data_IF_279581595260
#
_entry.id   IF_279581595260
#
_cell.length_a   1.000
_cell.length_b   1.000
_cell.length_c   1.000
_cell.angle_alpha   90.00
_cell.angle_beta   90.00
_cell.angle_gamma   90.00
#
_symmetry.space_group_name_H-M   'P 1'
#
loop_
_entity.id
_entity.type
_entity.pdbx_description
1 polymer ?
#
# COMPACT_ATOMS: atom_id res chain seq x y z
N UNK A 1 -8.62 15.61 10.79
CA UNK A 1 -9.42 15.15 11.25
C UNK A 1 -8.96 15.35 13.00
N UNK A 2 -9.88 15.73 14.20
CA UNK A 2 -9.04 16.03 15.48
C UNK A 2 -9.23 14.36 15.63
N UNK A 3 -8.49 13.57 16.29
CA UNK A 3 -8.43 12.73 17.04
C UNK A 3 -9.47 11.94 18.12
N UNK A 4 -10.31 12.74 18.31
CA UNK A 4 -11.36 12.52 19.21
C UNK A 4 -12.52 11.49 18.99
N UNK A 5 -12.24 10.35 19.76
CA UNK A 5 -13.21 9.15 19.36
C UNK A 5 -12.24 7.71 19.09
N UNK A 6 -11.02 7.90 18.03
CA UNK A 6 -10.55 6.78 17.71
C UNK A 6 -10.03 6.13 18.37
N UNK A 7 -9.67 4.63 17.98
CA UNK A 7 -9.51 3.48 19.13
C UNK A 7 -8.14 3.06 18.18
N UNK A 8 -6.95 4.02 18.41
CA UNK A 8 -5.71 3.43 18.15
C UNK A 8 -4.91 2.35 18.61
N UNK A 9 -3.96 2.26 17.35
CA UNK A 9 -3.16 0.70 18.00
C UNK A 9 -2.26 1.02 19.17
N UNK A 10 -1.98 -0.12 20.10
CA UNK A 10 -1.20 -0.14 20.99
C UNK A 10 0.66 0.01 20.12
N UNK A 11 1.43 -0.14 20.62
CA UNK A 11 3.35 -0.45 20.64
C UNK A 11 2.90 -1.89 20.20
N UNK A 12 2.17 -2.97 21.09
CA UNK A 12 2.02 -4.36 20.58
C UNK A 12 1.32 -4.43 19.33
N UNK A 13 0.47 -3.99 19.13
CA UNK A 13 -0.54 -4.37 17.79
C UNK A 13 0.50 -4.20 16.58
N UNK A 14 1.52 -2.77 17.13
CA UNK A 14 2.13 -2.04 15.90
C UNK A 14 3.50 -3.41 15.32
N UNK A 15 3.67 -3.46 16.62
CA UNK A 15 5.08 -4.40 16.13
C UNK A 15 4.42 -5.68 15.93
N UNK A 16 3.28 -5.79 16.21
CA UNK A 16 2.67 -7.41 15.22
C UNK A 16 2.61 -7.16 14.29
N UNK A 17 1.50 -6.12 13.70
CA UNK A 17 1.61 -5.61 12.25
C UNK A 17 2.93 -5.59 11.24
N UNK A 18 3.78 -4.90 11.80
CA UNK A 18 4.99 -4.92 11.01
C UNK A 18 6.01 -6.18 11.07
N UNK A 19 5.53 -6.78 11.69
CA UNK A 19 6.78 -8.20 11.85
C UNK A 19 6.04 -9.35 11.23
N UNK A 20 4.53 -9.49 11.46
CA UNK A 20 3.53 -10.47 11.20
C UNK A 20 2.78 -10.07 9.73
N UNK A 21 2.74 -8.98 9.43
CA UNK A 21 2.08 -8.28 8.12
C UNK A 21 0.75 -7.92 8.67
N UNK A 22 0.16 -8.21 9.32
CA UNK A 22 -1.07 -8.33 9.79
C UNK A 22 -2.29 -7.80 11.01
N UNK A 23 -3.51 -7.22 11.27
CA UNK A 23 -3.94 -7.56 12.70
C UNK A 23 -5.38 -8.23 12.22
N UNK A 24 -6.05 -9.57 13.32
CA UNK A 24 -7.51 -9.39 13.15
C UNK A 24 -8.12 -8.52 14.81
N UNK A 25 -9.09 -7.82 14.43
CA UNK A 25 -9.89 -6.64 15.08
C UNK A 25 -11.30 -7.16 14.77
N UNK A 26 -12.14 -6.67 15.80
CA UNK A 26 -13.48 -6.53 15.89
C UNK A 26 -14.07 -5.19 16.23
N UNK A 27 -14.87 -4.79 15.21
CA UNK A 27 -16.24 -3.98 15.63
C UNK A 27 -17.36 -4.32 16.64
N UNK A 28 -17.47 -3.37 17.07
CA UNK A 28 -18.68 -3.51 18.62
C UNK A 28 -19.88 -2.79 17.93
N UNK A 29 -20.64 -3.13 16.67
CA UNK A 29 -21.13 -2.60 16.62
C UNK A 29 -23.03 -4.22 17.21
N UNK A 30 -23.61 -3.60 17.07
CA UNK A 30 -25.03 -4.72 17.81
C UNK A 30 -25.12 -5.95 16.45
N UNK A 31 -25.54 -6.98 16.91
CA UNK A 31 -25.81 -7.99 15.64
C UNK A 31 -26.77 -7.48 15.02
N UNK A 32 -27.97 -6.48 15.01
CA UNK A 32 -28.69 -6.09 14.68
C UNK A 32 -28.25 -5.48 12.95
N UNK A 33 -27.28 -4.75 13.51
CA UNK A 33 -26.49 -3.86 12.34
C UNK A 33 -25.66 -5.16 11.01
N UNK A 34 -24.97 -5.84 11.52
CA UNK A 34 -24.87 -6.91 10.95
C UNK A 34 -26.00 -7.80 10.20
N UNK A 35 -26.85 -7.85 10.92
CA UNK A 35 -28.03 -8.88 10.20
C UNK A 35 -28.48 -7.94 8.88
N UNK A 36 -29.11 -6.74 9.37
CA UNK A 36 -29.16 -6.18 8.53
C UNK A 36 -27.90 -5.29 7.03
N UNK A 37 -27.48 -5.77 7.39
CA UNK A 37 -26.44 -5.00 5.90
C UNK A 37 -26.28 -6.60 5.48
N UNK A 38 -26.47 -7.31 6.18
CA UNK A 38 -26.49 -9.48 5.62
C UNK A 38 -27.86 -9.21 4.88
N UNK A 39 -28.74 -8.75 5.00
CA UNK A 39 -30.07 -8.98 4.45
C UNK A 39 -29.88 -7.61 3.01
N UNK A 40 -29.12 -6.30 3.16
CA UNK A 40 -28.92 -5.36 2.05
C UNK A 40 -27.90 -6.69 0.99
N UNK A 41 -26.87 -7.45 1.31
CA UNK A 41 -26.17 -7.91 0.29
C UNK A 41 -27.05 -8.51 -0.22
N UNK A 42 -27.35 -9.70 0.00
CA UNK A 42 -28.59 -10.41 -0.61
C UNK A 42 -29.35 -9.67 -1.41
N UNK A 43 -30.04 -8.93 -1.26
CA UNK A 43 -30.76 -8.30 -2.21
C UNK A 43 -30.13 -8.16 -3.21
N UNK A 44 -28.79 -7.36 -2.84
CA UNK A 44 -28.35 -6.45 -4.16
C UNK A 44 -27.35 -7.64 -4.84
N UNK A 45 -26.76 -8.51 -4.25
CA UNK A 45 -25.77 -10.01 -5.18
C UNK A 45 -27.17 -11.13 -5.78
N UNK A 46 -28.59 -10.93 -5.22
CA UNK A 46 -29.58 -11.28 -6.19
C UNK A 46 -30.18 -10.77 -7.04
N UNK A 47 -30.63 -9.43 -7.22
CA UNK A 47 -30.97 -8.86 -8.19
C UNK A 47 -29.56 -8.24 -9.42
N UNK A 48 -28.54 -7.73 -8.45
CA UNK A 48 -27.42 -7.45 -9.88
C UNK A 48 -26.61 -8.07 -9.82
N UNK A 49 -25.87 -8.90 -8.67
CA UNK A 49 -24.56 -9.78 -8.67
C UNK A 49 -23.72 -9.06 -8.09
N UNK A 50 -21.96 -8.92 -8.46
CA UNK A 50 -21.31 -8.02 -7.37
C UNK A 50 -21.49 -6.58 -8.06
N UNK A 51 -21.60 -5.87 -7.47
CA UNK A 51 -21.69 -4.46 -7.55
C UNK A 51 -19.88 -3.78 -7.77
N UNK A 52 -19.39 -4.45 -7.84
CA UNK A 52 -17.63 -4.33 -7.80
C UNK A 52 -17.31 -2.85 -7.14
N UNK A 53 -17.22 -2.05 -7.64
CA UNK A 53 -16.59 -0.85 -7.59
C UNK A 53 -18.07 0.26 -6.60
N UNK A 54 -18.87 -0.29 -6.73
CA UNK A 54 -20.11 0.29 -6.50
C UNK A 54 -20.82 -0.25 -5.18
N UNK A 55 -19.97 -0.95 -4.17
CA UNK A 55 -20.52 -1.21 -3.15
C UNK A 55 -20.85 -0.25 -2.23
N UNK A 56 -19.95 0.65 -2.13
CA UNK A 56 -20.35 1.93 -1.12
C UNK A 56 -21.49 2.67 -1.34
N UNK A 57 -21.36 3.18 -2.90
CA UNK A 57 -22.67 3.89 -2.83
C UNK A 57 -24.21 2.74 -3.44
N UNK A 58 -23.94 1.68 -3.13
CA UNK A 58 -25.08 0.50 -3.18
C UNK A 58 -26.02 0.02 -1.83
N UNK A 59 -24.76 0.46 -1.30
CA UNK A 59 -24.93 -0.22 0.64
C UNK A 59 -24.35 0.88 0.86
N UNK A 60 -24.91 1.65 1.44
CA UNK A 60 -24.32 2.99 2.27
C UNK A 60 -24.46 2.92 3.54
N UNK A 61 -24.70 1.89 3.81
CA UNK A 61 -24.18 1.32 5.98
C UNK A 61 -23.08 0.95 5.95
N UNK A 62 -22.06 0.31 4.84
CA UNK A 62 -20.87 -0.02 4.81
C UNK A 62 -20.32 1.19 4.92
N UNK A 63 -20.37 2.25 4.81
CA UNK A 63 -19.49 3.85 5.47
C UNK A 63 -19.27 3.85 6.39
N UNK A 64 -20.61 3.48 7.46
CA UNK A 64 -20.35 3.22 8.96
C UNK A 64 -19.36 2.37 9.74
N UNK A 65 -19.21 1.31 8.70
CA UNK A 65 -17.83 0.39 9.18
C UNK A 65 -16.62 0.61 9.08
N UNK A 66 -16.55 1.45 8.01
CA UNK A 66 -15.29 2.07 7.69
C UNK A 66 -14.96 3.96 8.37
N UNK A 67 -16.39 4.40 8.85
CA UNK A 67 -16.59 5.73 10.01
C UNK A 67 -16.22 5.07 11.65
N UNK A 68 -15.95 3.69 11.22
CA UNK A 68 -16.13 3.00 12.82
C UNK A 68 -14.84 3.70 14.16
N UNK A 69 -14.52 4.03 15.11
CA UNK A 69 -13.45 4.22 15.70
C UNK A 69 -12.54 2.89 16.04
N UNK A 70 -12.94 1.87 15.67
CA UNK A 70 -11.56 0.43 15.55
C UNK A 70 -11.04 0.88 14.51
N UNK A 71 -12.17 0.71 13.34
CA UNK A 71 -11.34 0.81 12.00
C UNK A 71 -10.69 1.87 10.88
N UNK A 72 -11.09 3.34 11.87
CA UNK A 72 -10.52 4.77 11.46
C UNK A 72 -8.90 4.88 12.36
N UNK A 73 -9.16 4.16 13.86
CA UNK A 73 -8.09 3.81 14.43
C UNK A 73 -7.32 3.22 13.97
N UNK A 74 -7.62 1.65 14.08
CA UNK A 74 -6.36 0.84 13.33
C UNK A 74 -5.62 1.25 11.54
N UNK A 75 -6.49 1.82 11.07
CA UNK A 75 -6.33 2.41 9.27
C UNK A 75 -5.39 3.79 9.71
N UNK A 76 -5.38 4.35 10.77
CA UNK A 76 -4.69 5.96 11.13
C UNK A 76 -3.12 5.19 11.94
N UNK A 77 -3.29 4.61 12.42
CA UNK A 77 -1.90 3.99 13.28
C UNK A 77 -0.91 3.72 11.91
N UNK A 78 -1.74 2.53 11.00
CA UNK A 78 -0.64 2.63 10.03
C UNK A 78 -0.20 3.01 8.96
N UNK A 79 -1.51 3.69 8.77
CA UNK A 79 -1.21 4.41 6.80
C UNK A 79 -0.88 6.01 7.62
N UNK A 80 -1.69 6.36 8.70
CA UNK A 80 -0.70 7.58 8.86
C UNK A 80 -2.40 8.15 9.07
N UNK A 81 -2.76 9.35 9.65
CA UNK A 81 -4.06 10.44 9.23
C UNK A 81 -4.36 11.06 7.63
N UNK A 82 -5.13 11.09 8.02
CA UNK A 82 -5.61 11.67 6.44
C UNK A 82 -5.54 10.70 5.41
N UNK A 83 -5.39 9.20 5.30
CA UNK A 83 -5.38 7.93 4.46
C UNK A 83 -6.55 8.20 3.66
N UNK A 84 -6.18 7.77 2.09
CA UNK A 84 -7.24 7.33 1.16
C UNK A 84 -7.88 5.79 1.49
N UNK A 85 -9.22 5.89 1.23
CA UNK A 85 -9.79 5.32 1.07
C UNK A 85 -9.57 4.98 -0.56
N UNK A 86 -8.97 3.38 -1.43
CA UNK A 86 -9.39 3.70 -2.93
C UNK A 86 -10.50 3.34 -3.50
N UNK A 87 -10.40 3.73 -4.82
CA UNK A 87 -11.80 3.64 -5.52
C UNK A 87 -11.91 2.25 -5.67
N UNK A 88 -10.79 1.52 -5.63
CA UNK A 88 -11.13 -0.31 -5.48
C UNK A 88 -11.34 -0.72 -4.19
N UNK A 89 -12.57 -1.53 -4.77
CA UNK A 89 -12.96 -2.16 -3.46
C UNK A 89 -13.72 -3.43 -4.43
N UNK A 90 -13.80 -4.52 -3.78
CA UNK A 90 -14.74 -6.37 -4.15
C UNK A 90 -15.12 -6.71 -3.11
N UNK A 91 -16.81 -7.12 -3.16
CA UNK A 91 -17.39 -7.69 -2.43
C UNK A 91 -17.06 -9.24 -2.92
N UNK A 92 -16.45 -10.19 -1.95
CA UNK A 92 -16.26 -11.22 -2.16
C UNK A 92 -17.67 -12.33 -1.33
N UNK A 93 -18.23 -12.84 -2.51
CA UNK A 93 -19.40 -13.96 -2.23
C UNK A 93 -18.90 -15.52 -2.73
N UNK A 94 -18.65 -16.55 -1.59
CA UNK A 94 -18.16 -17.69 -1.46
C UNK A 94 -19.41 -18.67 -0.58
N UNK A 95 -19.42 -19.86 -1.31
CA UNK A 95 -20.10 -21.09 -0.99
C UNK A 95 -19.47 -22.26 -1.10
N UNK A 96 -18.68 -21.88 -1.77
CA UNK A 96 -17.42 -23.30 -2.54
C UNK A 96 -16.48 -23.74 -1.20
N UNK A 97 -16.63 -25.18 -1.28
CA UNK A 97 -16.01 -26.01 0.03
C UNK A 97 -14.16 -26.19 -1.05
N UNK A 98 -14.46 -25.99 -2.27
CA UNK A 98 -12.68 -25.65 -2.69
C UNK A 98 -11.98 -24.03 -2.34
N UNK A 99 -10.89 -24.33 -1.63
CA UNK A 99 -10.20 -23.10 -0.99
C UNK A 99 -9.56 -22.49 -2.69
N UNK A 100 -9.30 -21.51 -2.14
CA UNK A 100 -8.90 -20.54 -3.73
C UNK A 100 -7.18 -20.85 -3.06
N UNK A 101 -6.39 -20.91 -4.33
CA UNK A 101 -4.78 -20.28 -4.18
C UNK A 101 -4.02 -19.04 -3.32
N UNK A 102 -3.27 -19.61 -3.04
CA UNK A 102 -2.60 -18.53 -2.63
C UNK A 102 -2.25 -17.52 -3.55
N UNK A 103 -2.12 -16.05 -3.09
CA UNK A 103 -1.96 -14.97 -3.88
C UNK A 103 -2.09 -13.81 -2.96
N UNK A 104 -0.80 -12.27 -3.90
CA UNK A 104 -0.65 -11.36 -3.46
C UNK A 104 -1.96 -10.66 -4.54
N UNK A 105 -2.54 -9.44 -4.11
CA UNK A 105 -2.85 -8.97 -4.87
C UNK A 105 -2.31 -8.14 -5.86
N UNK A 106 -2.64 -7.93 -6.62
CA UNK A 106 -1.95 -6.92 -7.99
C UNK A 106 -3.32 -5.75 -8.43
N UNK A 107 -3.39 -4.22 -7.87
CA UNK A 107 -4.51 -3.67 -8.30
C UNK A 107 -4.25 -3.64 -9.78
N UNK A 108 -3.21 -3.48 -10.64
CA UNK A 108 -3.07 -3.18 -11.68
C UNK A 108 -2.17 -4.34 -12.92
N UNK A 109 -2.12 -5.37 -12.59
CA UNK A 109 -1.55 -6.41 -13.30
C UNK A 109 0.26 -6.12 -13.58
N UNK A 110 0.47 -4.69 -13.47
CA UNK A 110 2.10 -4.67 -13.85
C UNK A 110 2.63 -5.22 -12.15
N UNK A 111 3.92 -5.95 -12.83
CA UNK A 111 4.76 -5.76 -11.08
C UNK A 111 5.61 -4.89 -10.88
N UNK A 112 4.90 -3.87 -10.08
CA UNK A 112 5.84 -2.70 -9.18
C UNK A 112 6.76 -3.56 -8.34
N UNK A 113 7.84 -2.93 -7.96
CA UNK A 113 8.58 -3.36 -6.86
C UNK A 113 7.95 -3.23 -5.42
N UNK A 114 7.70 -4.18 -4.55
CA UNK A 114 6.92 -4.37 -3.54
C UNK A 114 7.76 -3.72 -2.69
N UNK A 115 6.66 -3.24 -2.12
CA UNK A 115 7.66 -2.21 -0.36
C UNK A 115 7.49 -3.03 0.84
N UNK A 116 8.39 -2.56 1.56
CA UNK A 116 8.44 -3.09 3.05
C UNK A 116 7.73 -2.45 3.70
N UNK A 117 7.67 -1.24 3.50
CA UNK A 117 6.93 0.07 4.43
C UNK A 117 5.47 0.06 3.51
N UNK A 118 4.95 0.09 4.99
CA UNK A 118 3.15 0.45 4.85
C UNK A 118 2.75 1.88 3.95
N UNK A 119 2.68 1.74 2.54
CA UNK A 119 2.22 2.91 1.83
C UNK A 119 0.68 2.28 1.54
N UNK A 120 0.37 1.16 1.60
CA UNK A 120 -0.76 0.68 1.45
C UNK A 120 -1.13 0.01 2.73
N UNK A 121 -2.41 -0.83 2.68
CA UNK A 121 -3.36 -1.85 3.88
C UNK A 121 -4.56 -1.94 3.37
N UNK A 122 -4.95 -3.46 3.73
CA UNK A 122 -6.07 -3.69 2.78
C UNK A 122 -7.26 -4.12 4.23
N UNK A 123 -8.45 -3.63 4.07
CA UNK A 123 -9.36 -4.40 4.91
C UNK A 123 -10.32 -5.62 4.85
N UNK A 124 -10.24 -6.63 5.39
CA UNK A 124 -10.97 -7.64 4.60
C UNK A 124 -12.03 -7.96 5.67
N UNK A 125 -13.48 -7.59 5.47
CA UNK A 125 -14.53 -7.05 6.83
C UNK A 125 -15.46 -8.14 6.57
N UNK A 126 -15.70 -9.07 7.62
CA UNK A 126 -16.94 -9.95 7.44
C UNK A 126 -18.22 -9.71 8.41
N UNK A 127 -19.16 -9.30 7.47
CA UNK A 127 -20.49 -8.74 8.13
C UNK A 127 -21.06 -9.84 8.47
N UNK A 128 -20.96 -11.14 9.12
CA UNK A 128 -21.48 -12.43 9.77
C UNK A 128 -20.37 -12.85 10.26
N UNK A 129 -20.95 -13.60 11.21
CA UNK A 129 -20.02 -14.90 11.54
C UNK A 129 -19.55 -15.59 10.76
N UNK A 130 -17.98 -15.90 11.11
CA UNK A 130 -17.26 -16.40 10.41
C UNK A 130 -16.46 -17.70 10.82
N UNK A 131 -16.96 -18.33 11.14
CA UNK A 131 -16.11 -19.98 11.84
C UNK A 131 -15.53 -20.48 10.93
N UNK A 132 -14.16 -21.54 11.84
CA UNK A 132 -13.59 -21.98 10.19
C UNK A 132 -13.98 -22.70 9.11
N UNK A 133 -15.46 -23.18 9.87
CA UNK A 133 -15.82 -24.49 8.60
C UNK A 133 -16.81 -23.55 7.57
N UNK A 134 -16.76 -22.05 8.00
CA UNK A 134 -17.55 -21.28 6.91
C UNK A 134 -16.24 -20.68 5.82
N UNK A 135 -15.33 -21.10 6.29
CA UNK A 135 -13.97 -20.44 5.32
C UNK A 135 -13.53 -19.08 5.31
N UNK A 136 -12.96 -18.60 6.16
CA UNK A 136 -12.30 -17.44 6.70
C UNK A 136 -11.29 -17.07 5.53
N UNK A 137 -11.01 -15.43 5.21
CA UNK A 137 -9.72 -16.02 4.93
C UNK A 137 -8.41 -16.42 5.21
N UNK A 138 -7.57 -17.70 4.85
CA UNK A 138 -6.32 -17.64 5.65
C UNK A 138 -5.28 -16.68 5.16
N UNK A 139 -4.72 -16.36 5.79
CA UNK A 139 -3.16 -15.01 5.86
C UNK A 139 -2.28 -16.44 5.76
N UNK A 140 -0.76 -15.44 5.62
CA UNK A 140 0.21 -16.14 5.81
C UNK A 140 1.24 -15.36 6.03
N UNK A 141 1.92 -15.16 8.02
CA UNK A 141 2.10 -14.41 8.66
C UNK A 141 3.58 -13.97 8.26
N UNK A 142 3.69 -12.78 7.80
CA UNK A 142 5.26 -12.07 7.85
C UNK A 142 6.09 -11.99 6.22
N UNK A 143 5.05 -12.50 5.64
CA UNK A 143 5.50 -13.15 3.93
C UNK A 143 4.95 -11.50 3.25
N UNK A 144 4.84 -10.44 3.71
CA UNK A 144 4.59 -9.35 2.93
C UNK A 144 6.17 -8.63 2.29
N UNK A 145 6.91 -8.89 2.87
CA UNK A 145 8.28 -8.36 2.61
C UNK A 145 8.77 -9.67 1.89
N UNK A 146 8.26 -10.37 0.94
CA UNK A 146 9.05 -11.53 -0.06
C UNK A 146 7.89 -10.82 -1.43
N UNK A 147 8.98 -10.97 -2.86
CA UNK A 147 8.71 -11.03 -3.98
C UNK A 147 7.82 -12.58 -4.34
N UNK A 148 8.50 -13.34 -3.76
CA UNK A 148 8.44 -15.01 -4.31
C UNK A 148 7.65 -15.86 -2.93
N UNK A 149 6.91 -16.90 -3.38
CA UNK A 149 5.94 -17.62 -2.30
C UNK A 149 7.15 -18.07 -1.89
N UNK A 150 8.08 -18.31 -0.46
CA UNK A 150 8.79 -18.66 0.76
C UNK A 150 8.27 -19.85 1.21
N UNK A 151 7.16 -20.46 0.61
CA UNK A 151 6.54 -21.85 1.41
C UNK A 151 5.63 -22.56 0.70
N UNK A 152 5.89 -23.89 0.35
CA UNK A 152 5.70 -24.52 -0.73
C UNK A 152 4.52 -25.41 -1.00
N UNK A 153 3.91 -25.83 1.02
CA UNK A 153 2.17 -26.53 0.47
C UNK A 153 1.14 -25.41 1.22
N UNK A 154 0.18 -25.60 -0.04
CA UNK A 154 -1.49 -25.04 0.33
C UNK A 154 -1.53 -24.92 1.59
N UNK A 155 -1.46 -26.18 2.37
CA UNK A 155 -1.83 -26.19 3.65
C UNK A 155 -0.63 -26.43 4.47
N UNK A 156 0.35 -25.04 4.64
CA UNK A 156 1.28 -24.45 5.33
C UNK A 156 0.91 -24.21 6.72
N UNK A 157 1.65 -25.07 7.22
CA UNK A 157 2.13 -24.75 9.29
C UNK A 157 1.82 -23.27 9.54
N UNK A 158 1.29 -22.61 10.28
CA UNK A 158 1.59 -21.78 10.48
C UNK A 158 0.40 -20.51 10.04
N UNK A 159 -0.25 -20.81 8.74
CA UNK A 159 -1.34 -20.08 8.44
C UNK A 159 -1.92 -19.66 9.22
N UNK A 160 -2.77 -18.57 9.52
CA UNK A 160 -3.64 -17.25 10.53
C UNK A 160 -4.96 -17.27 9.86
N UNK A 161 -5.89 -17.70 10.36
CA UNK A 161 -7.44 -17.60 9.80
C UNK A 161 -8.10 -16.57 10.23
N UNK A 162 -8.80 -15.50 9.42
CA UNK A 162 -9.34 -14.54 9.83
C UNK A 162 -10.80 -14.86 10.45
N UNK A 163 -10.58 -15.49 11.28
CA UNK A 163 -12.10 -16.31 11.72
C UNK A 163 -12.63 -15.63 12.99
N UNK A 164 -13.67 -15.67 13.26
CA UNK A 164 -14.77 -14.35 14.54
C UNK A 164 -16.14 -13.84 14.21
N UNK A 165 -16.80 -13.56 15.37
CA UNK A 165 -18.25 -13.12 15.23
C UNK A 165 -18.22 -11.61 14.15
N UNK A 166 -19.60 -11.63 13.51
CA UNK A 166 -19.87 -10.50 13.03
C UNK A 166 -19.31 -9.41 13.14
N UNK A 167 -18.52 -8.66 12.46
CA UNK A 167 -18.08 -7.39 12.82
C UNK A 167 -16.33 -7.66 12.64
N UNK A 168 -15.96 -8.70 12.53
CA UNK A 168 -14.37 -8.88 12.43
C UNK A 168 -13.68 -8.99 11.17
N UNK A 169 -12.86 -8.52 11.26
CA UNK A 169 -12.07 -7.51 10.07
C UNK A 169 -10.83 -7.86 10.17
N UNK A 170 -9.77 -8.65 8.88
CA UNK A 170 -8.42 -8.54 8.74
C UNK A 170 -8.03 -7.13 7.96
N UNK A 171 -7.28 -6.34 9.19
CA UNK A 171 -5.92 -5.23 8.54
C UNK A 171 -5.13 -5.87 7.91
N UNK A 172 -4.63 -6.01 6.58
CA UNK A 172 -3.75 -6.86 6.27
C UNK A 172 -2.24 -5.66 5.70
N UNK A 173 -1.13 -5.91 5.51
CA UNK A 173 -0.31 -5.08 4.38
C UNK A 173 -0.58 -5.38 2.99
N UNK A 174 -0.76 -4.51 2.60
CA UNK A 174 -1.42 -5.29 1.29
C UNK A 174 -0.34 -5.82 0.40
N UNK A 175 0.46 -6.11 0.35
CA UNK A 175 1.47 -6.89 -0.06
C UNK A 175 1.31 -8.59 0.65
N UNK A 176 1.17 -8.77 1.33
CA UNK A 176 0.41 -10.19 2.73
C UNK A 176 0.05 -11.41 1.41
N UNK A 177 0.54 -12.76 1.52
CA UNK A 177 0.05 -13.89 0.87
C UNK A 177 -1.16 -14.23 1.63
N UNK A 178 -2.24 -14.36 1.02
CA UNK A 178 -3.32 -14.79 1.63
C UNK A 178 -4.44 -15.49 0.31
N UNK A 179 -4.93 -15.84 0.84
CA UNK A 179 -6.32 -16.59 0.18
C UNK A 179 -7.40 -17.29 0.79
N UNK A 180 -8.86 -17.17 0.48
CA UNK A 180 -10.07 -18.38 0.27
C UNK A 180 -9.82 -19.77 1.01
N UNK A 181 -10.10 -19.51 2.73
CA UNK A 181 -10.02 -21.19 2.74
C UNK A 181 -11.76 -22.15 2.26
N UNK A 182 -11.26 -23.35 2.66
CA UNK A 182 -12.75 -24.12 1.70
C UNK A 182 -14.21 -23.79 2.86
N UNK A 183 -14.74 -23.32 2.55
CA UNK A 183 -16.54 -23.37 3.06
C UNK A 183 -17.24 -24.26 2.91
N UNK A 184 -16.86 -25.48 4.27
CA UNK A 184 -17.45 -26.99 4.44
C UNK A 184 -18.85 -27.11 4.75
N UNK A 185 -19.55 -25.39 4.74
CA UNK A 185 -20.77 -25.58 5.80
C UNK A 185 -22.10 -25.16 4.35
N UNK A 186 -21.42 -25.15 2.87
CA UNK A 186 -22.06 -24.35 2.10
C UNK A 186 -23.26 -23.28 2.13
N UNK A 187 -22.71 -22.90 3.12
CA UNK A 187 -24.02 -21.27 3.15
C UNK A 187 -23.07 -20.00 2.65
N UNK A 188 -24.00 -19.34 1.89
CA UNK A 188 -22.95 -17.86 1.45
C UNK A 188 -22.38 -17.38 3.15
N UNK A 189 -21.30 -16.71 2.43
CA UNK A 189 -20.08 -16.01 3.06
C UNK A 189 -19.47 -14.67 2.29
N UNK A 190 -20.00 -13.72 3.15
CA UNK A 190 -19.33 -12.31 2.23
C UNK A 190 -18.26 -11.96 3.09
N UNK A 191 -16.55 -11.72 2.01
CA UNK A 191 -15.72 -10.87 3.08
C UNK A 191 -15.39 -9.54 1.93
N UNK A 192 -15.97 -8.56 2.57
CA UNK A 192 -15.88 -7.15 2.08
C UNK A 192 -14.26 -6.39 1.78
N UNK A 193 -13.98 -6.58 0.49
CA UNK A 193 -12.27 -5.80 0.80
C UNK A 193 -12.21 -4.53 0.13
N UNK A 194 -11.85 -3.71 0.80
CA UNK A 194 -11.02 -2.81 0.55
C UNK A 194 -9.78 -2.49 0.76
N UNK A 195 -9.06 -1.71 0.04
CA UNK A 195 -7.33 -0.86 -0.40
C UNK A 195 -7.64 0.63 0.25
N UNK A 196 -6.36 1.15 0.78
CA UNK A 196 -6.27 2.05 1.77
C UNK A 196 -4.59 2.52 1.28
N UNK A 197 -4.25 3.69 0.80
CA UNK A 197 -3.18 4.02 0.73
C UNK A 197 -2.82 5.44 1.51
N UNK A 198 -1.59 5.20 2.05
CA UNK A 198 -0.99 6.45 2.96
C UNK A 198 -0.71 7.42 1.87
N UNK A 199 -1.42 9.52 2.34
CA UNK A 199 -1.87 10.19 1.40
C UNK A 199 -0.18 11.11 1.77
N UNK A 200 0.15 10.90 3.36
CA UNK A 200 0.98 11.77 4.12
C UNK A 200 2.39 10.75 4.30
N UNK A 201 3.80 11.36 4.62
CA UNK A 201 4.59 10.81 5.05
C UNK A 201 4.41 10.68 6.49
N UNK A 202 5.00 9.70 6.93
CA UNK A 202 5.26 9.97 8.64
C UNK A 202 6.12 11.24 8.90
N UNK A 203 5.31 12.13 10.07
CA UNK A 203 6.61 12.38 10.10
C UNK A 203 6.59 12.48 12.04
N UNK A 204 5.57 11.80 12.71
CA UNK A 204 5.72 11.21 13.62
C UNK A 204 5.07 10.50 14.16
N UNK A 205 4.80 9.31 15.17
CA UNK A 205 4.12 7.82 15.37
C UNK A 205 2.67 8.39 15.29
N UNK A 206 1.74 7.62 14.73
CA UNK A 206 0.10 7.67 14.53
C UNK A 206 -0.67 6.82 15.16
N UNK A 207 0.14 6.39 16.21
CA UNK A 207 -0.50 5.03 16.74
C UNK A 207 -0.53 5.38 18.60
N UNK A 208 -1.50 4.84 19.05
CA UNK A 208 -0.87 4.79 21.03
C UNK A 208 0.87 4.73 21.20
N UNK A 209 1.29 5.70 20.94
CA UNK A 209 3.10 5.28 21.17
C UNK A 209 3.92 5.26 22.67
N UNK A 210 3.49 4.31 23.10
CA UNK A 210 4.02 4.65 24.68
C UNK A 210 5.96 4.30 24.65
N UNK A 211 6.58 3.51 23.70
CA UNK A 211 7.75 3.37 23.42
C UNK A 211 8.62 3.90 22.17
N UNK A 212 9.57 4.28 22.72
CA UNK A 212 10.52 5.04 20.93
C UNK A 212 11.29 3.75 20.38
N UNK A 213 11.83 3.45 21.44
CA UNK A 213 13.03 2.41 20.80
C UNK A 213 12.07 0.95 20.03
N UNK A 214 12.28 0.34 19.08
CA UNK A 214 12.09 -1.41 18.59
C UNK A 214 12.07 -2.35 19.41
N UNK A 215 11.28 -3.36 19.49
CA UNK A 215 11.35 -4.23 20.72
C UNK A 215 10.31 -5.35 19.71
N UNK A 216 10.92 -6.50 19.65
CA UNK A 216 10.02 -7.72 19.39
C UNK A 216 8.43 -8.02 19.60
N UNK A 217 7.93 -8.13 19.16
CA UNK A 217 6.51 -8.68 19.26
C UNK A 217 6.25 -9.41 20.50
N UNK A 218 5.71 -9.60 21.53
CA UNK A 218 5.61 -10.59 22.74
C UNK A 218 5.22 -11.77 22.24
N UNK A 219 4.15 -11.57 21.14
CA UNK A 219 3.98 -13.26 20.58
C UNK A 219 4.39 -13.06 19.07
N UNK A 220 5.68 -13.65 19.04
CA UNK A 220 5.89 -13.82 17.65
C UNK A 220 6.32 -15.47 16.84
N UNK A 221 5.10 -15.60 16.51
CA UNK A 221 4.97 -16.78 15.90
C UNK A 221 5.09 -16.94 13.99
N UNK A 222 6.24 -16.70 13.67
CA UNK A 222 6.43 -16.48 12.18
C UNK A 222 6.70 -18.22 11.36
N UNK A 223 5.70 -18.55 10.88
CA UNK A 223 6.41 -19.45 9.66
C UNK A 223 7.75 -19.49 8.68
N UNK A 224 7.71 -18.40 8.55
CA UNK A 224 9.27 -17.63 8.07
C UNK A 224 10.28 -16.88 8.58
N UNK A 225 11.42 -16.48 8.33
CA UNK A 225 12.63 -15.55 8.67
C UNK A 225 12.15 -14.64 9.32
N UNK A 226 13.34 -14.39 10.47
CA UNK A 226 13.16 -13.01 11.13
C UNK A 226 13.91 -12.14 10.28
N UNK A 227 13.59 -10.67 10.96
CA UNK A 227 14.05 -9.49 9.91
C UNK A 227 14.04 -8.61 10.77
N UNK A 228 15.21 -8.60 11.50
CA UNK A 228 15.35 -7.75 12.93
C UNK A 228 15.62 -6.04 12.45
N UNK A 229 16.23 -6.52 11.48
CA UNK A 229 16.81 -4.69 11.08
C UNK A 229 15.58 -4.03 10.40
N UNK A 230 15.46 -4.80 9.23
CA UNK A 230 13.66 -4.49 8.38
C UNK A 230 13.08 -3.96 9.17
N UNK A 231 12.44 -4.88 9.96
CA UNK A 231 11.37 -4.17 11.00
C UNK A 231 11.78 -3.08 12.10
N UNK A 232 12.91 -2.94 12.69
CA UNK A 232 13.27 -1.62 13.60
C UNK A 232 13.48 -0.62 12.59
N UNK A 233 13.68 -0.26 11.16
CA UNK A 233 13.92 0.75 9.90
C UNK A 233 12.28 0.68 10.30
N UNK A 234 11.05 -0.29 9.89
CA UNK A 234 9.93 0.30 8.97
C UNK A 234 9.55 0.78 10.45
N UNK A 235 9.37 0.36 11.75
CA UNK A 235 9.21 1.29 13.36
C UNK A 235 9.83 2.83 12.88
N UNK A 236 11.43 2.66 12.83
CA UNK A 236 11.70 4.61 12.95
C UNK A 236 11.17 5.30 11.46
N UNK A 237 10.74 4.53 10.14
CA UNK A 237 10.12 5.22 9.39
C UNK A 237 8.66 5.64 9.66
N UNK A 238 7.85 4.66 10.49
CA UNK A 238 6.58 5.27 10.94
C UNK A 238 6.59 6.16 12.05
N UNK A 239 7.80 6.28 12.67
CA UNK A 239 7.81 7.04 13.39
C UNK A 239 8.46 8.70 12.90
N UNK A 240 9.24 8.66 11.87
CA UNK A 240 9.53 9.75 10.76
C UNK A 240 10.83 10.01 10.56
N UNK A 241 11.88 8.91 10.94
CA UNK A 241 13.33 8.89 10.76
C UNK A 241 13.55 8.16 9.13
N UNK A 242 14.01 8.79 8.62
CA UNK A 242 14.10 8.20 7.09
C UNK A 242 15.93 7.94 7.27
N UNK A 243 16.40 6.65 6.71
CA UNK A 243 17.75 6.34 6.22
C UNK A 243 18.23 6.35 8.16
N UNK A 244 16.92 5.68 8.99
CA UNK A 244 17.77 5.08 10.45
C UNK A 244 18.63 4.33 10.41
N UNK A 245 18.72 3.76 9.46
CA UNK A 245 19.81 2.67 9.80
C UNK A 245 21.27 2.77 9.27
N UNK A 246 21.67 3.86 8.38
CA UNK A 246 22.46 4.12 7.84
C UNK A 246 23.83 4.26 8.91
N UNK A 247 24.78 3.52 8.79
CA UNK A 247 25.66 3.82 9.47
C UNK A 247 26.05 3.29 11.13
N UNK A 248 25.14 2.56 11.41
CA UNK A 248 24.60 2.16 12.49
C UNK A 248 25.27 0.85 12.98
N UNK A 249 26.23 0.08 11.99
CA UNK A 249 26.49 -1.19 11.86
C UNK A 249 28.31 -0.94 11.68
N UNK A 250 29.10 -1.73 12.32
CA UNK A 250 30.69 -1.50 11.90
C UNK A 250 30.93 -2.15 10.30
N UNK A 251 31.74 -1.65 9.63
CA UNK A 251 32.21 -1.98 8.38
C UNK A 251 33.44 -2.97 8.47
N UNK A 252 33.46 -4.82 8.73
CA UNK A 252 34.21 -5.18 8.42
C UNK A 252 34.60 -5.94 7.44
N UNK A 253 35.62 -5.53 7.12
CA UNK A 253 36.09 -6.32 5.61
C UNK A 253 35.32 -7.76 4.96
N UNK A 254 35.74 -8.77 5.98
CA UNK A 254 35.40 -9.88 5.63
C UNK A 254 33.93 -10.33 5.85
N UNK A 255 33.10 -9.44 6.69
CA UNK A 255 31.59 -9.73 7.13
C UNK A 255 31.06 -9.03 5.56
N UNK A 256 31.40 -7.99 5.49
CA UNK A 256 30.86 -7.12 4.43
C UNK A 256 30.96 -8.57 2.70
N UNK A 257 31.69 -8.97 2.75
CA UNK A 257 32.03 -10.27 1.57
C UNK A 257 31.33 -10.90 1.70
N UNK A 258 30.93 -11.39 3.15
CA UNK A 258 30.34 -13.02 2.87
C UNK A 258 28.83 -12.14 2.89
N UNK A 259 27.91 -10.80 3.28
CA UNK A 259 26.80 -10.15 3.02
C UNK A 259 26.59 -9.92 1.52
N UNK A 260 27.66 -9.24 1.08
CA UNK A 260 27.52 -9.44 -0.34
C UNK A 260 27.66 -10.71 -1.25
N UNK A 261 27.96 -11.79 -0.85
CA UNK A 261 27.48 -12.95 -1.71
C UNK A 261 26.29 -13.63 -0.82
N UNK A 262 25.96 -13.29 0.04
CA UNK A 262 24.69 -13.71 0.50
C UNK A 262 23.13 -12.93 -0.25
N UNK A 263 24.02 -11.93 -0.80
CA UNK A 263 22.97 -11.29 -1.89
C UNK A 263 21.90 -12.38 -2.89
N UNK A 264 22.80 -13.15 -3.36
CA UNK A 264 22.37 -14.21 -4.47
C UNK A 264 21.68 -15.43 -3.61
N UNK A 265 21.35 -15.43 -2.36
CA UNK A 265 20.85 -17.03 -1.17
C UNK A 265 19.59 -16.22 -1.74
N UNK A 266 18.75 -17.46 -0.79
CA UNK A 266 17.24 -17.23 -0.99
C UNK A 266 17.22 -16.11 -0.54
N UNK A 267 15.94 -15.45 -1.00
CA UNK A 267 15.30 -14.39 -0.72
C UNK A 267 14.96 -13.66 0.75
N UNK A 268 14.69 -14.44 2.29
CA UNK A 268 15.00 -14.52 3.12
C UNK A 268 16.43 -14.16 3.74
N UNK A 269 17.58 -14.84 3.08
CA UNK A 269 18.55 -14.40 3.42
C UNK A 269 19.43 -13.29 2.76
N UNK A 270 18.51 -13.00 1.60
CA UNK A 270 19.27 -11.77 0.74
C UNK A 270 18.56 -10.55 1.17
N UNK A 271 17.38 -10.42 1.81
CA UNK A 271 16.98 -9.66 2.14
C UNK A 271 17.79 -9.03 3.42
N UNK A 272 18.03 -9.89 4.34
CA UNK A 272 19.05 -9.66 5.89
C UNK A 272 20.00 -9.50 5.24
N UNK A 273 21.06 -9.34 4.48
CA UNK A 273 22.08 -9.23 4.14
C UNK A 273 21.93 -8.00 3.13
N UNK A 274 21.47 -7.58 2.64
CA UNK A 274 20.87 -6.12 2.29
C UNK A 274 20.53 -5.02 3.00
N UNK A 275 19.75 -5.37 3.98
CA UNK A 275 19.78 -4.46 5.06
C UNK A 275 20.87 -4.44 6.00
N UNK A 276 21.60 -5.22 6.50
CA UNK A 276 22.75 -5.43 7.06
C UNK A 276 24.06 -4.22 6.33
N UNK A 277 23.99 -4.53 5.08
CA UNK A 277 25.06 -4.22 4.24
C UNK A 277 24.67 -2.63 4.65
N UNK A 278 23.24 -2.25 4.03
CA UNK A 278 23.12 -0.84 4.17
C UNK A 278 23.23 -0.26 5.45
N UNK A 279 22.98 -0.86 7.09
CA UNK A 279 23.61 -0.37 8.25
C UNK A 279 25.19 0.01 8.15
N UNK A 280 26.01 -1.04 7.08
CA UNK A 280 27.30 -0.91 7.00
C UNK A 280 27.97 0.19 6.56
N UNK A 281 26.88 1.52 6.59
CA UNK A 281 27.38 2.60 5.98
C UNK A 281 28.24 2.51 4.41
N UNK A 282 28.81 3.61 4.42
CA UNK A 282 29.61 3.78 2.51
C UNK A 282 30.11 2.65 1.81
N UNK A 283 31.04 1.73 2.96
CA UNK A 283 31.71 0.01 2.58
C UNK A 283 30.30 -0.86 1.97
N UNK A 284 29.57 -0.78 2.73
CA UNK A 284 28.19 -1.45 2.48
C UNK A 284 27.24 -0.64 1.27
N UNK A 285 27.14 0.28 1.17
CA UNK A 285 26.22 1.36 -0.08
C UNK A 285 27.19 1.25 -1.14
N UNK A 286 28.79 0.68 -1.07
CA UNK A 286 29.30 0.67 -2.81
C UNK A 286 29.01 -1.54 -3.06
N UNK A 287 28.49 -1.86 -2.20
CA UNK A 287 28.50 -3.16 -2.43
C UNK A 287 26.86 -3.44 -2.82
N UNK A 288 26.28 -2.51 -2.43
CA UNK A 288 24.69 -2.71 -3.05
C UNK A 288 24.21 -1.87 -3.79
N UNK A 289 25.25 -1.02 -4.28
CA UNK A 289 25.59 0.06 -5.95
C UNK A 289 26.02 -1.14 -7.12
N UNK A 290 26.96 -1.88 -6.66
CA UNK A 290 27.04 -3.11 -7.37
C UNK A 290 26.52 -4.27 -7.27
N UNK A 291 25.72 -4.48 -6.21
CA UNK A 291 24.68 -5.04 -7.06
C UNK A 291 23.19 -4.71 -7.32
N UNK A 292 22.81 -4.02 -7.27
CA UNK A 292 22.05 -3.39 -8.22
C UNK A 292 22.37 -3.05 -9.63
N UNK A 293 23.45 -3.12 -10.47
CA UNK A 293 24.05 -3.30 -11.38
C UNK A 293 23.81 -4.62 -11.94
N UNK A 294 23.81 -5.62 -11.08
CA UNK A 294 23.69 -7.01 -11.53
C UNK A 294 22.82 -7.72 -12.63
N UNK A 295 23.24 -8.48 -13.40
CA UNK A 295 22.71 -9.23 -14.51
C UNK A 295 21.32 -9.83 -13.67
N UNK A 296 21.40 -10.86 -12.39
CA UNK A 296 20.67 -11.22 -11.61
C UNK A 296 19.73 -10.35 -10.82
N UNK A 297 18.38 -10.24 -11.58
CA UNK A 297 17.36 -9.98 -11.16
C UNK A 297 17.33 -9.33 -9.72
N UNK A 298 16.56 -11.21 -9.15
CA UNK A 298 16.66 -10.99 -7.42
C UNK A 298 18.30 -10.18 -6.78
N UNK A 299 19.47 -10.45 -7.12
CA UNK A 299 20.19 -9.51 -6.31
C UNK A 299 20.03 -7.92 -6.42
N UNK A 300 20.01 -7.53 -8.07
CA UNK A 300 19.75 -6.19 -8.18
C UNK A 300 18.22 -5.67 -7.72
N UNK A 301 17.45 -6.68 -7.09
CA UNK A 301 16.00 -6.15 -6.19
C UNK A 301 16.32 -6.31 -5.11
N UNK A 302 16.94 -7.10 -4.32
CA UNK A 302 17.58 -6.80 -3.16
C UNK A 302 18.63 -6.08 -2.92
N UNK A 303 19.57 -5.58 -3.85
CA UNK A 303 20.49 -4.19 -3.15
C UNK A 303 19.29 -3.20 -3.24
N UNK A 304 18.50 -2.85 -4.47
CA UNK A 304 17.17 -1.96 -4.33
C UNK A 304 17.00 -1.77 -2.84
N UNK A 305 16.34 -2.90 -1.99
CA UNK A 305 15.86 -2.48 -0.77
C UNK A 305 16.84 -1.88 0.33
N UNK A 306 18.21 -2.67 0.31
CA UNK A 306 19.40 -2.17 0.77
C UNK A 306 19.46 -0.26 0.76
N UNK A 307 19.70 -0.26 -0.37
CA UNK A 307 19.92 1.56 -0.82
C UNK A 307 18.79 2.08 -0.62
N UNK A 308 17.04 1.58 -0.57
CA UNK A 308 16.25 2.40 0.17
C UNK A 308 16.60 2.89 1.37
N UNK A 309 17.19 2.28 2.50
CA UNK A 309 17.77 2.54 4.21
C UNK A 309 18.98 3.28 4.18
N UNK A 310 19.97 3.16 3.30
CA UNK A 310 21.45 3.00 3.57
C UNK A 310 21.59 4.75 3.33
N UNK A 311 20.56 5.54 3.67
CA UNK A 311 20.68 6.72 3.87
C UNK A 311 21.43 7.92 2.23
N UNK A 312 21.83 9.23 3.06
CA UNK A 312 22.10 10.23 1.84
C UNK A 312 23.24 9.71 1.01
N UNK A 313 24.17 8.78 1.70
CA UNK A 313 25.11 8.16 1.21
C UNK A 313 25.59 7.53 -0.46
N UNK A 314 24.25 6.98 -0.55
CA UNK A 314 23.69 5.89 -1.89
C UNK A 314 23.44 6.91 -3.06
N UNK A 315 22.46 8.23 -2.65
CA UNK A 315 22.21 9.47 -3.47
C UNK A 315 22.56 9.53 -4.62
N UNK A 316 24.33 9.56 -4.58
CA UNK A 316 25.21 10.31 -5.65
C UNK A 316 25.02 8.44 -6.73
N UNK A 317 24.99 7.46 -6.26
CA UNK A 317 25.10 6.29 -7.18
C UNK A 317 23.90 5.50 -7.46
N UNK A 318 22.77 6.21 -7.04
CA UNK A 318 21.47 5.99 -7.37
C UNK A 318 21.23 6.91 -8.46
N UNK A 319 21.63 8.13 -8.19
CA UNK A 319 21.25 9.47 -9.35
C UNK A 319 22.34 8.41 -10.75
N UNK A 320 23.27 8.22 -10.24
CA UNK A 320 24.14 7.74 -11.67
C UNK A 320 23.40 5.97 -12.43
N UNK A 321 22.73 5.55 -11.71
CA UNK A 321 22.29 4.51 -12.04
C UNK A 321 20.92 4.70 -13.10
N UNK A 322 20.54 6.10 -13.09
CA UNK A 322 19.35 6.26 -13.72
C UNK A 322 19.70 6.68 -14.89
N UNK A 323 20.84 6.47 -15.75
CA UNK A 323 21.78 6.61 -17.03
C UNK A 323 21.74 5.21 -17.63
N UNK A 324 21.07 4.06 -16.92
CA UNK A 324 21.67 2.64 -16.99
C UNK A 324 20.51 2.23 -18.17
N UNK A 325 21.00 1.47 -19.12
CA UNK A 325 20.42 1.11 -20.47
C UNK A 325 19.24 0.27 -19.93
N UNK A 326 19.18 -0.58 -18.94
CA UNK A 326 18.50 -1.13 -18.44
C UNK A 326 17.11 -0.86 -17.74
N UNK A 327 16.02 -0.83 -18.51
CA UNK A 327 15.11 0.14 -17.78
C UNK A 327 14.76 -0.59 -16.01
N UNK A 328 15.08 -1.70 -16.32
CA UNK A 328 14.56 -2.84 -14.63
C UNK A 328 15.91 -1.85 -13.56
N UNK A 329 16.50 -1.83 -13.91
CA UNK A 329 17.72 -1.11 -13.27
C UNK A 329 17.40 0.45 -12.90
N UNK A 330 16.93 1.19 -13.65
CA UNK A 330 16.71 2.81 -13.70
C UNK A 330 15.63 2.65 -12.78
N UNK A 331 14.46 1.41 -12.77
CA UNK A 331 12.77 1.37 -12.01
C UNK A 331 13.41 1.25 -10.63
N UNK A 332 14.09 0.77 -10.22
CA UNK A 332 15.44 0.15 -8.91
C UNK A 332 15.50 1.67 -8.58
N UNK A 333 16.70 2.02 -9.20
CA UNK A 333 17.24 3.17 -8.44
C UNK A 333 16.13 4.14 -8.28
N UNK A 334 15.42 4.53 -8.84
CA UNK A 334 14.02 5.57 -8.66
C UNK A 334 13.26 4.94 -7.45
N UNK A 335 13.03 3.87 -7.30
CA UNK A 335 12.40 3.42 -5.76
C UNK A 335 13.06 3.63 -4.57
N UNK A 336 14.40 2.96 -4.62
CA UNK A 336 15.40 3.63 -3.64
C UNK A 336 15.16 5.03 -3.49
N UNK A 337 15.57 5.83 -4.28
CA UNK A 337 15.29 7.48 -4.28
C UNK A 337 14.38 7.55 -3.61
N UNK A 338 13.26 7.50 -4.17
CA UNK A 338 11.66 7.70 -3.81
C UNK A 338 11.78 7.23 -2.71
N UNK A 339 12.32 6.24 -1.67
CA UNK A 339 11.99 6.12 -0.09
C UNK A 339 12.82 6.81 0.49
N UNK A 340 14.23 7.26 0.14
CA UNK A 340 15.28 8.22 1.31
C UNK A 340 14.40 9.32 0.79
N UNK A 341 13.79 9.65 -0.15
CA UNK A 341 12.78 11.06 0.05
C UNK A 341 13.67 12.51 0.08
N UNK A 342 13.57 13.13 1.22
CA UNK A 342 14.05 14.29 1.43
C UNK A 342 15.78 14.12 1.41
N UNK A 343 16.55 13.03 1.88
CA UNK A 343 17.58 12.72 1.55
C UNK A 343 17.98 12.61 0.49
N UNK A 344 17.24 12.38 -0.42
CA UNK A 344 17.34 12.00 -2.20
C UNK A 344 17.28 13.99 -2.94
N UNK A 345 16.63 14.64 -2.08
CA UNK A 345 16.28 16.12 -2.71
C UNK A 345 16.68 16.54 -4.27
N UNK A 346 18.39 16.15 -4.44
CA UNK A 346 19.32 16.80 -5.35
C UNK A 346 18.82 15.81 -6.53
N UNK A 347 17.45 14.25 -5.88
CA UNK A 347 17.89 13.75 -7.48
C UNK A 347 16.05 14.24 -8.12
N UNK A 348 15.26 15.25 -7.51
CA UNK A 348 14.11 15.35 -8.42
C UNK A 348 14.54 16.16 -9.48
N UNK A 349 15.09 16.59 -10.05
CA UNK A 349 15.25 17.23 -11.48
C UNK A 349 15.27 15.97 -12.31
N UNK A 350 16.47 14.72 -11.79
CA UNK A 350 16.00 13.61 -13.05
C UNK A 350 14.97 12.44 -12.46
N UNK A 351 14.26 12.65 -11.89
CA UNK A 351 13.17 11.93 -11.45
C UNK A 351 12.31 12.82 -12.67
N UNK A 352 11.82 13.89 -12.27
CA UNK A 352 10.79 14.59 -13.33
C UNK A 352 11.54 14.05 -14.53
N UNK A 353 12.98 13.97 -15.32
CA UNK A 353 13.12 13.81 -16.63
C UNK A 353 12.94 12.72 -17.01
N UNK A 354 12.86 11.58 -16.15
CA UNK A 354 12.01 10.28 -16.42
C UNK A 354 10.90 10.03 -16.85
N UNK A 355 9.93 11.03 -16.24
CA UNK A 355 8.70 11.03 -16.50
C UNK A 355 8.22 11.26 -18.36
N UNK A 356 9.76 11.23 -19.15
CA UNK A 356 9.70 11.25 -20.59
C UNK A 356 10.22 9.61 -20.99
N UNK A 357 10.95 8.81 -20.12
CA UNK A 357 11.39 7.43 -20.47
C UNK A 357 10.57 6.91 -21.42
N UNK A 358 11.24 6.12 -22.59
CA UNK A 358 10.44 5.42 -22.95
C UNK A 358 9.81 3.96 -22.86
N UNK A 359 10.28 3.40 -21.74
CA UNK A 359 9.95 2.37 -20.83
C UNK A 359 8.88 3.06 -20.09
N UNK A 360 7.15 2.50 -20.38
CA UNK A 360 6.02 2.63 -18.89
C UNK A 360 6.44 2.42 -18.19
N UNK A 361 7.39 1.40 -17.63
CA UNK A 361 7.77 1.07 -16.20
C UNK A 361 8.55 1.98 -15.65
N UNK A 362 9.67 2.45 -16.18
CA UNK A 362 10.33 3.70 -15.55
C UNK A 362 9.44 5.11 -15.48
N UNK A 363 8.50 5.05 -16.31
CA UNK A 363 7.55 6.39 -15.90
C UNK A 363 7.01 6.60 -14.86
N UNK A 364 6.23 5.17 -14.81
CA UNK A 364 5.11 5.03 -13.55
C UNK A 364 5.79 5.02 -12.16
N UNK A 365 7.36 4.32 -12.23
CA UNK A 365 8.34 4.30 -10.85
C UNK A 365 8.62 5.52 -10.44
N UNK A 366 9.13 6.64 -11.27
CA UNK A 366 9.54 7.92 -11.93
C UNK A 366 8.12 8.78 -11.17
N UNK A 367 7.09 8.76 -11.61
CA UNK A 367 5.60 9.50 -10.89
C UNK A 367 5.22 9.22 -9.46
N UNK A 368 5.66 8.30 -8.78
CA UNK A 368 5.28 7.29 -7.38
C UNK A 368 6.64 8.11 -6.87
N UNK A 369 7.77 7.79 -7.05
CA UNK A 369 8.74 8.39 -6.39
C UNK A 369 8.63 10.07 -6.27
N UNK A 370 8.49 10.75 -6.74
CA UNK A 370 8.18 12.45 -7.15
C UNK A 370 7.12 12.52 -6.43
N UNK A 371 5.97 12.13 -6.35
CA UNK A 371 5.18 11.97 -4.99
C UNK A 371 5.38 11.61 -3.89
N UNK A 372 6.68 11.09 -3.29
CA UNK A 372 7.33 10.70 -2.24
C UNK A 372 8.36 11.92 -1.80
N UNK A 373 9.02 12.88 -2.57
CA UNK A 373 9.84 13.45 -2.29
C UNK A 373 9.90 14.28 -1.62
N UNK A 374 9.02 15.50 -0.93
CA UNK A 374 8.23 16.45 -0.53
C UNK A 374 9.05 17.34 -0.70
N UNK A 375 10.07 17.62 -1.96
CA UNK A 375 11.19 18.35 -1.91
C UNK A 375 11.07 19.08 -3.42
N UNK A 376 11.50 20.28 -3.63
CA UNK A 376 11.43 20.92 -4.84
C UNK A 376 10.23 20.69 -5.68
N UNK A 377 8.90 21.26 -4.60
CA UNK A 377 7.47 20.84 -4.81
C UNK A 377 6.97 21.21 -6.43
N UNK A 378 7.44 22.80 -6.81
CA UNK A 378 6.69 23.13 -8.25
C UNK A 378 7.58 23.05 -9.14
N UNK A 379 8.65 21.60 -9.29
CA UNK A 379 9.47 21.30 -10.18
C UNK A 379 8.29 20.13 -10.56
N UNK A 380 8.45 19.19 -8.94
CA UNK A 380 7.30 18.01 -8.76
C UNK A 380 6.22 17.90 -9.12
N UNK A 381 5.22 19.13 -8.94
CA UNK A 381 3.66 18.70 -9.82
C UNK A 381 3.90 19.90 -10.47
N UNK A 382 4.58 20.17 -11.19
CA UNK A 382 4.99 20.85 -13.00
C UNK A 382 5.02 18.98 -13.67
N UNK A 383 6.21 18.40 -13.45
CA UNK A 383 6.40 16.95 -13.85
C UNK A 383 5.37 16.15 -13.66
N UNK A 384 4.51 15.96 -12.78
CA UNK A 384 3.32 14.82 -12.09
C UNK A 384 1.85 16.07 -13.34
N UNK A 385 1.76 17.11 -13.49
CA UNK A 385 0.97 17.42 -13.87
C UNK A 385 0.68 17.64 -15.55
N UNK A 386 2.10 17.32 -15.69
CA UNK A 386 2.43 16.99 -17.21
C UNK A 386 1.84 15.14 -17.69
N UNK A 387 2.62 14.44 -16.56
CA UNK A 387 2.28 12.92 -16.62
C UNK A 387 0.66 12.67 -16.54
N UNK A 388 -0.27 13.14 -15.90
CA UNK A 388 -1.77 13.38 -16.07
C UNK A 388 -2.52 13.20 -17.88
N UNK A 389 -1.67 13.33 -18.82
CA UNK A 389 -1.47 13.78 -19.98
C UNK A 389 -0.57 12.23 -20.77
N UNK A 390 0.15 11.69 -19.95
CA UNK A 390 0.48 10.60 -20.65
C UNK A 390 -0.41 9.77 -21.24
N UNK A 391 0.24 8.70 -22.71
CA UNK A 391 -0.19 7.68 -23.12
C UNK A 391 -1.06 6.72 -22.72
N UNK A 392 -0.14 6.28 -21.06
CA UNK A 392 -0.22 5.45 -20.66
C UNK A 392 -1.32 5.51 -19.34
N UNK A 393 -2.44 5.01 -19.46
CA UNK A 393 -3.45 5.24 -18.64
C UNK A 393 -3.56 4.89 -17.06
N UNK A 394 -2.52 3.93 -16.99
CA UNK A 394 -1.50 3.85 -16.06
C UNK A 394 -0.91 5.09 -15.12
N UNK A 395 0.04 5.73 -16.06
CA UNK A 395 0.81 6.78 -15.67
C UNK A 395 -0.19 7.94 -15.55
N UNK A 396 -0.60 7.81 -15.84
CA UNK A 396 -2.09 9.15 -15.77
C UNK A 396 -2.54 8.90 -14.55
N UNK A 397 -3.33 7.91 -14.04
CA UNK A 397 -4.03 7.75 -12.26
C UNK A 397 -2.93 7.49 -11.62
N UNK A 398 -2.06 7.47 -11.91
CA UNK A 398 -0.71 7.21 -11.06
C UNK A 398 -0.01 8.66 -10.40
N UNK A 399 0.07 9.82 -11.62
CA UNK A 399 0.07 11.04 -11.39
C UNK A 399 -1.03 11.80 -10.80
N UNK A 400 -2.78 11.42 -10.70
CA UNK A 400 -3.70 12.14 -10.06
C UNK A 400 -3.15 11.82 -8.43
N UNK A 401 -2.89 10.34 -8.10
CA UNK A 401 -2.32 9.65 -6.61
C UNK A 401 -1.19 10.82 -5.97
N UNK A 402 0.01 10.64 -7.28
CA UNK A 402 1.05 11.31 -6.40
C UNK A 402 0.54 12.70 -6.05
N UNK A 403 0.48 13.60 -7.01
CA UNK A 403 -0.27 14.78 -7.04
C UNK A 403 -1.29 14.77 -5.29
N UNK A 404 -2.26 13.79 -5.50
CA UNK A 404 -2.80 13.64 -4.15
C UNK A 404 -1.86 13.44 -2.61
N UNK A 405 -0.76 13.19 -2.74
CA UNK A 405 0.43 13.14 -1.65
C UNK A 405 1.08 14.45 -1.64
N UNK A 406 0.82 15.18 -2.38
CA UNK A 406 1.71 16.17 -1.90
C UNK A 406 0.89 17.70 -1.42
N UNK A 407 -0.75 17.16 -1.24
CA UNK A 407 -1.73 18.09 -0.96
C UNK A 407 -1.81 19.19 -1.21
N UNK A 408 -2.05 20.34 -0.24
CA UNK A 408 -2.45 21.49 -0.55
C UNK A 408 -1.05 21.98 -1.77
N UNK A 409 0.10 21.66 -1.51
CA UNK A 409 1.34 21.96 -2.77
C UNK A 409 0.66 21.81 -3.93
N UNK A 410 0.02 20.91 -4.63
CA UNK A 410 -0.34 20.87 -5.97
C UNK A 410 -1.52 21.30 -6.35
N UNK A 411 -1.73 22.53 -5.79
CA UNK A 411 -3.01 23.54 -6.19
C UNK A 411 -2.48 23.92 -7.86
N UNK A 412 -1.28 23.87 -8.51
CA UNK A 412 -0.59 24.39 -9.68
C UNK A 412 -1.52 23.35 -10.70
N UNK A 413 -1.39 22.02 -10.01
CA UNK A 413 -1.76 20.62 -11.04
C UNK A 413 -3.85 20.62 -11.19
N UNK A 414 -4.27 21.84 -10.43
CA UNK A 414 -5.88 22.09 -10.41
C UNK A 414 -6.40 22.18 -12.07
N UNK A 415 -5.57 22.68 -12.49
CA UNK A 415 -6.40 22.66 -14.05
C UNK A 415 -5.88 21.23 -14.89
N UNK A 416 -5.45 20.65 -14.92
CA UNK A 416 -4.92 19.21 -15.20
C UNK A 416 -5.95 18.27 -14.99
N UNK A 417 -6.05 18.20 -13.67
CA UNK A 417 -7.17 17.60 -12.66
C UNK A 417 -8.09 17.84 -13.51
N UNK A 418 -8.59 18.65 -13.76
CA UNK A 418 -9.83 18.72 -14.12
C UNK A 418 -10.21 18.27 -15.16
N UNK A 419 -9.10 18.81 -16.40
CA UNK A 419 -8.85 17.49 -17.72
C UNK A 419 -8.87 16.45 -17.60
N UNK A 420 -8.36 15.52 -16.33
CA UNK A 420 -8.19 14.28 -15.66
C UNK A 420 -9.75 13.47 -15.61
N UNK A 421 -11.00 14.73 -15.04
CA UNK A 421 -12.06 14.15 -14.65
C UNK A 421 -13.22 14.14 -15.60
N UNK A 422 -12.44 14.51 -17.00
CA UNK A 422 -13.03 14.09 -18.59
C UNK A 422 -12.20 12.49 -19.58
N UNK A 423 -11.53 12.24 -18.56
CA UNK A 423 -10.44 11.08 -19.37
C UNK A 423 -11.23 10.04 -19.64
N UNK A 424 -11.22 9.41 -20.62
CA UNK A 424 -11.77 7.85 -21.13
C UNK A 424 -11.63 7.22 -20.21
N UNK A 425 -10.59 7.02 -19.46
CA UNK A 425 -10.36 5.73 -18.47
C UNK A 425 -11.11 5.92 -16.94
N UNK A 426 -12.01 4.91 -16.90
CA UNK A 426 -12.79 5.04 -15.57
C UNK A 426 -11.93 5.42 -14.14
N UNK A 427 -10.70 4.63 -14.23
CA UNK A 427 -9.87 5.20 -12.91
C UNK A 427 -8.86 6.03 -13.09
N UNK A 428 -8.80 6.77 -14.25
CA UNK A 428 -8.19 8.54 -14.01
C UNK A 428 -8.82 9.15 -13.85
N UNK A 429 -10.69 9.37 -14.39
CA UNK A 429 -11.63 9.98 -13.72
C UNK A 429 -11.93 10.20 -12.34
N UNK A 430 -11.72 8.97 -11.72
CA UNK A 430 -12.23 8.47 -10.40
C UNK A 430 -10.79 9.28 -9.32
N UNK A 431 -9.78 8.95 -9.66
CA UNK A 431 -8.29 9.40 -8.85
C UNK A 431 -8.13 10.95 -9.17
N UNK A 432 -8.61 11.56 -10.29
CA UNK A 432 -8.55 12.66 -10.32
C UNK A 432 -9.70 13.58 -9.71
N UNK A 433 -10.89 12.96 -9.15
CA UNK A 433 -11.65 13.20 -8.35
C UNK A 433 -10.92 13.59 -6.73
N UNK A 434 -10.50 12.44 -6.83
CA UNK A 434 -9.85 11.72 -5.38
C UNK A 434 -8.83 12.93 -4.85
N UNK A 435 -7.57 13.09 -6.70
CA UNK A 435 -6.29 14.35 -5.94
C UNK A 435 -7.84 15.54 -5.45
N UNK A 436 -8.24 15.93 -6.03
CA UNK A 436 -9.16 17.41 -6.12
C UNK A 436 -9.45 17.54 -4.40
N UNK A 437 -10.03 16.00 -4.06
CA UNK A 437 -10.24 15.89 -2.57
C UNK A 437 -9.16 16.25 -1.95
N UNK A 438 -8.17 15.48 -2.09
CA UNK A 438 -6.81 15.65 -1.15
C UNK A 438 -6.02 17.05 -1.20
N UNK A 439 -5.85 17.48 -2.53
CA UNK A 439 -5.38 19.17 -2.36
C UNK A 439 -6.35 19.61 -1.88
N UNK A 440 -7.65 19.68 -1.39
CA UNK A 440 -8.40 20.32 -0.35
C UNK A 440 -8.59 21.96 -0.54
N UNK A 441 -7.61 22.37 -1.57
CA UNK A 441 -7.95 23.69 -1.74
C UNK A 441 -9.46 24.67 -2.05
N UNK A 442 -9.52 25.62 -1.92
CA UNK A 442 -11.01 26.41 -2.43
C UNK A 442 -11.10 26.33 -3.95
N UNK A 443 -10.02 25.99 -4.72
CA UNK A 443 -10.35 25.81 -6.05
C UNK A 443 -10.84 24.42 -6.29
N UNK A 444 -9.50 23.48 -5.90
CA UNK A 444 -10.17 22.26 -6.16
C UNK A 444 -11.17 21.98 -5.61
N UNK A 445 -11.75 21.72 -4.28
CA UNK A 445 -13.02 21.92 -3.92
C UNK A 445 -14.09 22.51 -5.06
N UNK A 446 -14.11 24.05 -5.97
CA UNK A 446 -15.19 24.01 -6.35
C UNK A 446 -15.14 23.02 -8.14
N UNK A 447 -13.63 22.84 -8.21
CA UNK A 447 -13.81 21.92 -9.50
C UNK A 447 -14.10 20.67 -9.01
N UNK A 448 -14.45 20.02 -7.61
CA UNK A 448 -14.57 18.80 -7.68
C UNK A 448 -16.92 18.50 -7.28
N UNK A 449 -16.69 20.17 -6.87
CA UNK A 449 -18.16 20.12 -6.82
C UNK A 449 -19.03 20.34 -8.19
N UNK A 450 -18.53 21.24 -8.58
CA UNK A 450 -19.13 21.43 -10.31
C UNK A 450 -19.10 20.24 -10.81
N UNK A 451 -18.17 19.14 -10.68
CA UNK A 451 -18.21 17.74 -11.01
C UNK A 451 -19.21 17.11 -10.89
N UNK A 452 -19.28 16.59 -9.21
CA UNK A 452 -20.15 16.18 -9.14
C UNK A 452 -21.37 16.75 -9.46
N UNK A 453 -21.95 17.67 -9.23
CA UNK A 453 -23.26 18.44 -9.83
C UNK A 453 -23.66 18.08 -11.39
N UNK A 454 -22.85 17.53 -11.97
CA UNK A 454 -22.89 17.36 -13.70
C UNK A 454 -23.03 16.09 -13.77
N UNK A 455 -22.25 15.15 -12.94
CA UNK A 455 -22.23 13.57 -12.77
C UNK A 455 -23.66 13.20 -12.98
N UNK A 456 -24.28 12.27 -13.37
CA UNK A 456 -25.27 11.58 -13.44
C UNK A 456 -25.98 11.05 -12.08
N UNK A 457 -26.29 11.64 -11.37
CA UNK A 457 -27.13 11.59 -9.59
C UNK A 457 -28.05 10.75 -9.73
N UNK A 458 -28.99 10.34 -11.31
CA UNK A 458 -29.41 9.17 -11.29
C UNK A 458 -29.22 8.05 -12.17
N UNK A 459 -28.23 7.43 -11.78
CA UNK A 459 -28.30 5.98 -12.60
C UNK A 459 -29.03 5.53 -13.48
N UNK A 460 -30.02 5.27 -12.53
CA UNK A 460 -31.29 4.57 -12.33
C UNK A 460 -32.54 5.03 -13.05
N UNK A 461 -32.39 6.40 -13.61
CA UNK A 461 -33.43 6.97 -13.96
C UNK A 461 -33.72 5.93 -15.89
N UNK A 462 -34.07 5.30 -15.95
CA UNK A 462 -34.61 4.68 -17.30
C UNK A 462 -35.86 5.03 -17.25
N UNK A 463 -36.53 4.49 -18.34
CA UNK A 463 -37.64 4.76 -19.48
C UNK A 463 -38.82 4.36 -18.49
N UNK A 464 -38.32 2.94 -17.08
CA UNK A 464 -39.21 2.40 -16.81
C UNK A 464 -39.78 3.09 -15.62
N UNK A 465 -38.72 3.47 -14.72
CA UNK A 465 -39.04 4.67 -13.66
C UNK A 465 -38.43 5.75 -13.75
N UNK A 466 -38.78 6.31 -14.82
CA UNK A 466 -38.84 7.92 -15.25
C UNK A 466 -39.03 9.05 -14.07
N UNK A 467 -40.05 8.29 -13.47
CA UNK A 467 -40.89 9.36 -12.06
C UNK A 467 -40.77 7.85 -10.89
N UNK A 468 -40.11 8.84 -9.87
CA UNK A 468 -40.21 8.02 -8.59
C UNK A 468 -42.31 7.79 -8.34
N UNK A 469 -42.23 6.80 -7.77
CA UNK A 469 -43.65 6.59 -7.15
C UNK A 469 -43.60 7.33 -6.09
#
# INVERSE_FOLDING_TARGET
METKGMQLLTDEQMRTFIAQGFLILKTDFPREFHEHLVAQLNSVYEEEGNPGNNLLPRIRELQQVFDHPVVTGALTSVLGPNYMMHAHRHGHYNASSKPGGWHKDSYWGYSRLRNHHPHWAMIMYFPQDTPVELGPTGIMPGTQNYETRTFEDDEAPGEALASGEAGTFALIHYDIWHRSTPNVLGQPRYMLKFEFMRTEMPKAPSWDNQMVAWQKPAELNLPIAAHDLMWEETWNWLSGRVGSLAGTMAAEPAHLKTLTEQLGASEPVAINAAYELAASGKAGVHSLLLGLQSDNRDISRVSAYGLSVAGADAVPGLIAALQHADSEIVARAVFALGELRGLAADAVPALAALLRHPATLVRHTAVDALGQMEAQLDLAVAALSGALQDENAQVRFMASLALSRLGRAAEAAVPQLELALGDENRYVRAHAAESLNYIGTERAKQSLIKFLLNTRWCPTTTKANAFYP
#
